data_IF_890596450027
#
_entry.id   IF_890596450027
#
_cell.length_a   1.000
_cell.length_b   1.000
_cell.length_c   1.000
_cell.angle_alpha   90.00
_cell.angle_beta   90.00
_cell.angle_gamma   90.00
#
_symmetry.space_group_name_H-M   'P 1'
#
loop_
_entity.id
_entity.type
_entity.pdbx_description
1 polymer ?
#
# COMPACT_ATOMS: atom_id res chain seq x y z
N UNK A 1 14.74 13.05 -9.87
CA UNK A 1 13.34 12.10 -9.34
C UNK A 1 13.76 10.93 -9.69
N UNK A 2 13.55 9.99 -8.78
CA UNK A 2 13.60 8.73 -8.71
C UNK A 2 12.64 7.75 -9.33
N UNK A 3 12.87 7.21 -10.52
CA UNK A 3 11.25 6.74 -10.98
C UNK A 3 10.89 5.63 -9.96
N UNK A 4 9.38 5.79 -9.59
CA UNK A 4 8.92 4.41 -8.74
C UNK A 4 9.32 2.75 -9.34
N UNK A 5 9.65 1.71 -8.74
CA UNK A 5 9.58 0.74 -9.91
C UNK A 5 8.65 0.16 -10.54
N UNK A 6 7.28 0.48 -9.75
CA UNK A 6 6.03 0.31 -10.34
C UNK A 6 6.25 0.39 -12.22
N UNK A 7 6.63 1.34 -12.12
CA UNK A 7 7.51 1.61 -14.10
C UNK A 7 7.81 0.36 -14.48
N UNK A 8 8.51 -0.46 -14.09
CA UNK A 8 9.82 -1.65 -13.70
C UNK A 8 9.15 -3.05 -13.81
N UNK A 9 7.97 -3.35 -13.33
CA UNK A 9 7.68 -4.42 -13.05
C UNK A 9 7.98 -5.83 -13.35
N UNK A 10 8.71 -6.26 -12.40
CA UNK A 10 10.11 -7.44 -12.36
C UNK A 10 9.53 -8.59 -12.96
N UNK A 11 8.16 -8.95 -12.22
CA UNK A 11 7.50 -10.54 -12.85
C UNK A 11 7.40 -10.28 -14.15
N UNK A 12 6.75 -9.26 -14.71
CA UNK A 12 7.04 -8.82 -16.18
C UNK A 12 7.92 -8.81 -16.61
N UNK A 13 8.85 -8.43 -16.53
CA UNK A 13 10.28 -8.56 -17.15
C UNK A 13 10.93 -10.13 -17.08
N UNK A 14 10.31 -10.41 -16.35
CA UNK A 14 10.99 -11.72 -16.11
C UNK A 14 10.06 -12.77 -16.86
N UNK A 15 9.03 -12.42 -17.15
CA UNK A 15 8.09 -13.63 -18.01
C UNK A 15 7.82 -12.86 -19.41
N UNK A 16 8.11 -11.74 -19.57
CA UNK A 16 8.03 -11.26 -21.38
C UNK A 16 9.11 -11.10 -22.28
N UNK A 17 9.96 -10.62 -21.13
CA UNK A 17 11.53 -10.16 -21.94
C UNK A 17 12.72 -11.09 -21.71
N UNK A 18 12.46 -12.58 -20.88
CA UNK A 18 13.32 -13.29 -20.46
C UNK A 18 14.73 -13.24 -21.22
N UNK A 19 15.51 -12.30 -21.04
CA UNK A 19 16.76 -12.27 -21.41
C UNK A 19 17.31 -13.38 -20.25
N UNK A 20 17.97 -14.19 -20.53
CA UNK A 20 19.00 -15.11 -20.08
C UNK A 20 19.66 -14.22 -19.25
N UNK A 21 19.44 -13.25 -17.98
CA UNK A 21 20.57 -12.71 -16.94
C UNK A 21 21.67 -13.68 -16.67
N UNK A 22 22.67 -13.57 -17.34
CA UNK A 22 23.61 -13.94 -16.93
C UNK A 22 24.60 -13.41 -15.73
N UNK A 23 23.84 -14.07 -14.12
CA UNK A 23 23.93 -13.62 -13.22
C UNK A 23 25.23 -13.86 -13.19
N UNK A 24 26.40 -13.27 -12.83
CA UNK A 24 28.12 -13.15 -12.37
C UNK A 24 28.35 -13.79 -11.12
N UNK A 25 28.49 -14.86 -10.52
CA UNK A 25 29.09 -14.85 -9.62
C UNK A 25 28.84 -14.16 -8.41
N UNK A 26 28.97 -12.78 -8.40
CA UNK A 26 28.92 -12.06 -7.27
C UNK A 26 27.38 -11.35 -7.12
N UNK A 27 26.87 -11.40 -8.40
CA UNK A 27 25.15 -10.48 -8.33
C UNK A 27 24.37 -11.70 -7.50
N UNK A 28 25.25 -13.04 -6.61
CA UNK A 28 24.31 -13.56 -5.74
C UNK A 28 24.37 -13.18 -4.09
N UNK A 29 25.20 -12.27 -4.05
CA UNK A 29 25.93 -11.77 -2.66
C UNK A 29 25.44 -10.59 -2.33
N UNK A 30 24.91 -10.00 -3.30
CA UNK A 30 24.61 -8.20 -3.12
C UNK A 30 23.17 -8.29 -2.97
N UNK A 31 22.63 -7.79 -1.59
CA UNK A 31 20.92 -7.51 -1.85
C UNK A 31 20.77 -6.51 -3.05
N UNK A 32 20.00 -6.69 -3.72
CA UNK A 32 19.68 -5.11 -4.67
C UNK A 32 18.22 -4.67 -4.21
N UNK A 33 18.40 -3.71 -4.03
CA UNK A 33 17.51 -2.55 -3.75
C UNK A 33 16.56 -1.86 -4.61
N UNK A 34 15.09 -1.30 -4.89
CA UNK A 34 14.72 -0.58 -5.58
C UNK A 34 13.77 0.48 -4.40
N UNK A 35 13.60 1.49 -5.60
CA UNK A 35 12.92 2.49 -4.67
C UNK A 35 11.35 2.67 -5.06
N UNK A 36 10.49 2.26 -4.21
CA UNK A 36 8.78 2.25 -4.49
C UNK A 36 8.51 3.78 -4.14
N UNK A 37 7.74 4.44 -5.09
CA UNK A 37 7.54 5.70 -4.48
C UNK A 37 5.86 5.71 -4.14
N UNK A 38 5.05 5.99 -3.35
CA UNK A 38 3.86 5.94 -2.50
C UNK A 38 3.48 7.43 -2.56
N UNK A 39 2.48 7.74 -2.41
CA UNK A 39 1.17 8.76 -2.37
C UNK A 39 0.47 8.66 -1.39
N UNK A 40 0.40 9.59 -0.12
CA UNK A 40 -0.68 8.99 0.70
C UNK A 40 -1.13 11.02 1.08
N UNK A 41 -2.10 11.12 1.72
CA UNK A 41 -2.98 12.12 2.21
C UNK A 41 -1.96 13.00 3.00
N UNK A 42 -1.82 14.34 2.89
CA UNK A 42 -0.23 15.00 4.03
C UNK A 42 -0.98 14.72 5.25
N UNK A 43 -2.38 14.68 5.18
CA UNK A 43 -2.30 14.47 7.19
C UNK A 43 -2.39 13.20 7.55
N UNK A 44 -2.66 12.34 7.13
CA UNK A 44 -2.12 10.79 7.48
C UNK A 44 -0.70 10.76 7.18
N UNK A 45 0.51 11.24 6.39
CA UNK A 45 1.68 11.12 6.47
C UNK A 45 2.33 11.99 7.89
N UNK A 46 1.50 12.97 8.36
CA UNK A 46 2.22 13.85 9.76
C UNK A 46 1.14 13.20 10.95
N UNK A 47 0.23 12.13 10.71
CA UNK A 47 -0.40 11.10 11.65
C UNK A 47 1.00 10.08 11.79
N UNK A 48 1.40 9.61 10.96
CA UNK A 48 2.71 8.83 10.67
C UNK A 48 3.85 8.93 11.46
N UNK A 49 3.88 9.81 10.95
CA UNK A 49 5.31 10.68 11.94
C UNK A 49 5.11 10.54 13.25
N UNK A 50 4.19 11.52 13.55
CA UNK A 50 3.59 11.26 15.21
C UNK A 50 3.78 10.25 15.99
N UNK A 51 3.33 9.44 15.52
CA UNK A 51 3.08 7.76 16.08
C UNK A 51 5.11 7.23 15.81
N UNK A 52 5.53 7.47 15.01
CA UNK A 52 6.94 7.29 15.06
C UNK A 52 7.81 8.15 16.18
N UNK A 53 7.45 8.94 16.27
CA UNK A 53 7.94 9.79 17.74
C UNK A 53 7.87 9.63 18.75
N UNK A 54 6.15 9.08 19.01
CA UNK A 54 5.46 8.69 20.17
C UNK A 54 5.84 7.10 20.35
N UNK A 55 6.78 6.76 19.53
CA UNK A 55 7.45 5.12 19.93
C UNK A 55 8.88 5.61 20.33
N UNK A 56 9.41 6.43 19.64
CA UNK A 56 10.66 7.03 20.18
C UNK A 56 10.63 7.06 21.71
N UNK A 57 9.77 8.28 22.36
CA UNK A 57 9.38 9.05 23.41
C UNK A 57 9.15 7.66 24.50
N UNK A 58 8.23 7.05 24.32
CA UNK A 58 7.78 5.74 24.87
C UNK A 58 8.94 4.59 25.14
N UNK A 59 9.42 4.44 24.32
CA UNK A 59 10.64 3.64 24.55
C UNK A 59 11.81 3.77 24.10
N UNK A 60 12.93 3.65 25.34
CA UNK A 60 14.09 3.74 25.63
C UNK A 60 14.91 2.74 24.46
N UNK A 61 14.30 2.31 24.26
CA UNK A 61 15.15 0.75 23.10
C UNK A 61 14.45 1.09 21.77
N UNK A 62 13.81 2.09 21.76
CA UNK A 62 13.81 2.14 20.25
C UNK A 62 14.66 3.34 19.48
N UNK A 63 15.20 2.41 18.32
CA UNK A 63 16.26 3.18 17.59
C UNK A 63 16.36 4.37 16.69
N UNK A 64 16.88 5.46 17.33
CA UNK A 64 17.00 6.80 16.66
C UNK A 64 16.99 7.25 15.05
N UNK A 65 17.25 5.70 14.12
CA UNK A 65 17.01 6.26 12.85
C UNK A 65 15.85 5.29 12.49
N UNK A 66 14.80 5.01 13.24
CA UNK A 66 13.57 4.79 13.38
C UNK A 66 12.46 6.42 12.49
N UNK A 67 11.87 5.58 11.49
CA UNK A 67 11.43 6.74 10.72
C UNK A 67 10.12 6.13 9.73
N UNK A 68 9.20 6.88 9.48
CA UNK A 68 8.15 6.84 8.63
C UNK A 68 8.69 5.67 7.80
N UNK A 69 9.07 5.71 6.69
CA UNK A 69 9.91 4.74 5.85
C UNK A 69 9.77 3.34 6.38
N UNK A 70 10.76 3.13 7.66
CA UNK A 70 10.76 1.78 8.20
C UNK A 70 9.29 1.06 8.88
N UNK A 71 8.36 2.04 9.60
CA UNK A 71 7.27 1.87 9.77
C UNK A 71 6.23 0.89 8.79
N UNK A 72 6.53 1.96 7.32
CA UNK A 72 5.48 1.20 6.21
C UNK A 72 6.43 0.07 5.39
N UNK A 73 7.46 0.15 5.72
CA UNK A 73 8.40 -1.11 5.02
C UNK A 73 8.17 -2.38 6.03
N UNK A 74 7.86 -2.55 7.47
CA UNK A 74 7.60 -3.58 8.31
C UNK A 74 5.90 -4.02 8.13
N UNK A 75 5.25 -2.90 8.06
CA UNK A 75 3.92 -3.16 7.67
C UNK A 75 3.83 -4.12 6.47
N UNK A 76 4.29 -3.77 5.56
CA UNK A 76 4.27 -4.97 4.09
C UNK A 76 5.28 -6.45 4.71
N UNK A 77 6.24 -5.95 5.09
CA UNK A 77 7.31 -7.35 6.02
C UNK A 77 6.42 -8.06 6.33
N UNK A 78 5.54 -7.66 7.54
CA UNK A 78 4.25 -8.67 7.96
C UNK A 78 3.73 -9.15 6.98
N UNK A 79 3.17 -8.14 6.49
CA UNK A 79 2.39 -9.02 5.33
C UNK A 79 2.44 -10.32 4.35
N UNK A 80 3.60 -9.95 3.93
CA UNK A 80 4.43 -10.87 3.29
C UNK A 80 4.54 -11.72 3.74
N UNK A 81 5.20 -12.19 5.23
CA UNK A 81 5.22 -13.13 6.08
C UNK A 81 3.92 -13.78 6.69
N UNK A 82 2.50 -13.32 6.71
CA UNK A 82 1.61 -14.05 7.02
C UNK A 82 1.05 -14.43 5.55
N UNK A 83 0.84 -13.49 4.35
CA UNK A 83 1.26 -14.45 3.10
C UNK A 83 1.92 -15.78 3.12
N UNK A 84 3.14 -15.59 3.27
CA UNK A 84 4.09 -17.23 3.62
C UNK A 84 3.52 -17.88 4.10
N UNK A 85 3.01 -17.72 5.43
CA UNK A 85 2.35 -18.81 6.68
C UNK A 85 1.05 -19.15 6.21
N UNK A 86 0.67 -18.96 4.39
CA UNK A 86 -0.26 -19.45 3.88
C UNK A 86 -2.00 -18.53 4.57
N UNK A 87 -2.00 -17.44 4.54
CA UNK A 87 -2.97 -16.59 4.66
C UNK A 87 -4.36 -16.74 3.44
N UNK A 88 -4.89 -16.87 4.04
CA UNK A 88 -6.28 -17.50 2.69
C UNK A 88 -6.52 -16.41 1.91
N UNK A 89 -6.59 -16.66 0.66
CA UNK A 89 -6.94 -15.46 -0.49
C UNK A 89 -8.35 -15.46 -0.33
N UNK A 90 -9.10 -15.88 0.29
CA UNK A 90 -10.86 -15.47 0.35
C UNK A 90 -10.97 -14.79 1.18
N UNK A 91 -9.97 -14.51 2.31
CA UNK A 91 -10.27 -13.18 3.32
C UNK A 91 -9.46 -12.01 3.12
N UNK A 92 -7.79 -12.33 2.25
CA UNK A 92 -7.17 -11.05 1.86
C UNK A 92 -7.64 -10.66 0.47
N UNK A 93 -8.70 -11.12 -0.36
CA UNK A 93 -9.06 -10.68 -1.62
C UNK A 93 -10.11 -9.22 -1.37
N UNK A 94 -11.39 -9.68 -0.33
CA UNK A 94 -11.76 -8.56 -0.66
C UNK A 94 -11.57 -7.68 0.47
N UNK A 95 -10.57 -7.98 2.02
CA UNK A 95 -9.83 -6.98 2.82
C UNK A 95 -9.09 -5.71 1.62
N UNK A 96 -8.41 -6.50 0.35
CA UNK A 96 -7.76 -5.55 -0.50
C UNK A 96 -8.76 -4.49 -1.38
N UNK A 97 -9.92 -5.29 -2.05
CA UNK A 97 -10.84 -4.85 -2.88
C UNK A 97 -11.43 -3.28 -2.54
N UNK A 98 -11.92 -3.86 -1.12
CA UNK A 98 -12.96 -2.62 0.00
C UNK A 98 -11.64 -1.47 0.23
N UNK A 99 -10.27 -2.06 0.78
CA UNK A 99 -9.32 -1.06 1.26
C UNK A 99 -8.89 -0.24 0.06
N UNK A 100 -8.56 -0.30 -1.62
CA UNK A 100 -8.35 -0.19 -2.69
C UNK A 100 -9.49 1.11 -3.16
N UNK A 101 -10.90 0.62 -3.35
CA UNK A 101 -11.85 1.72 -3.24
C UNK A 101 -11.79 2.66 -2.15
N UNK A 102 -11.40 2.43 -0.89
CA UNK A 102 -11.65 3.30 -0.03
C UNK A 102 -10.54 3.85 0.23
N UNK A 103 -9.22 3.80 0.00
CA UNK A 103 -8.00 4.57 -0.26
C UNK A 103 -7.36 5.33 -1.17
N UNK A 104 -7.39 4.20 -2.40
CA UNK A 104 -6.89 4.87 -3.56
C UNK A 104 -8.06 5.34 -4.94
N UNK A 105 -9.69 5.07 -4.25
CA UNK A 105 -9.82 5.46 -5.93
C UNK A 105 -10.79 7.25 -5.24
N UNK A 106 -11.04 7.60 -5.58
CA UNK A 106 -11.72 8.89 -5.90
C UNK A 106 -13.21 8.57 -5.47
N UNK A 107 -13.91 9.19 -3.75
CA UNK A 107 -15.45 8.88 -3.49
C UNK A 107 -16.52 9.12 -4.67
N UNK A 108 -17.04 8.57 -5.59
CA UNK A 108 -17.96 8.92 -6.43
C UNK A 108 -19.08 8.86 -5.47
N UNK A 109 -19.73 9.97 -5.80
CA UNK A 109 -21.19 10.27 -5.34
C UNK A 109 -22.47 10.19 -6.61
N UNK A 110 -23.31 8.91 -6.31
CA UNK A 110 -24.12 8.25 -7.14
C UNK A 110 -25.22 9.60 -6.96
N UNK A 111 -25.50 10.34 -7.57
CA UNK A 111 -26.52 11.96 -7.57
C UNK A 111 -27.88 10.76 -8.99
N UNK A 112 -28.55 11.04 -8.05
CA UNK A 112 -30.22 10.54 -9.04
C UNK A 112 -30.45 11.45 -9.82
N UNK A 113 -30.32 11.64 -11.11
CA UNK A 113 -30.77 12.71 -12.03
C UNK A 113 -31.90 12.23 -12.52
N UNK A 114 -32.87 13.15 -12.68
CA UNK A 114 -34.10 13.66 -12.98
C UNK A 114 -33.68 13.64 -14.83
N UNK A 115 -34.46 12.55 -15.42
CA UNK A 115 -33.79 13.00 -16.88
C UNK A 115 -35.65 13.13 -16.97
N UNK A 116 -35.73 12.99 -18.12
CA UNK A 116 -36.70 13.59 -19.17
C UNK A 116 -36.88 12.39 -19.95
N UNK A 117 -38.14 12.25 -20.13
CA UNK A 117 -37.96 10.43 -21.13
C UNK A 117 -39.45 11.51 -22.31
N UNK A 118 -40.30 11.57 -21.88
CA UNK A 118 -41.26 12.46 -22.44
C UNK A 118 -41.68 13.71 -21.81
N UNK A 119 -42.37 14.49 -22.79
CA UNK A 119 -42.84 15.95 -22.00
C UNK A 119 -43.49 15.58 -20.75
N UNK A 120 -44.39 14.72 -20.28
CA UNK A 120 -45.05 14.37 -19.17
C UNK A 120 -44.27 13.30 -18.25
N UNK A 121 -43.25 12.26 -18.67
CA UNK A 121 -42.56 11.50 -18.18
C UNK A 121 -41.27 11.44 -17.72
N UNK A 122 -40.49 11.04 -16.35
CA UNK A 122 -39.55 11.62 -15.85
C UNK A 122 -39.21 10.16 -15.26
N UNK A 123 -38.03 9.92 -15.47
CA UNK A 123 -37.47 8.86 -14.78
C UNK A 123 -35.63 9.25 -13.65
N UNK A 124 -35.99 8.61 -13.08
CA UNK A 124 -34.24 8.63 -12.49
C UNK A 124 -33.24 7.38 -12.94
N UNK A 125 -32.22 8.63 -13.06
CA UNK A 125 -31.40 7.49 -14.04
C UNK A 125 -30.02 8.21 -12.52
N UNK A 126 -29.33 6.90 -12.42
CA UNK A 126 -28.01 7.42 -11.47
C UNK A 126 -26.85 7.01 -12.44
N UNK A 127 -26.63 8.50 -12.11
CA UNK A 127 -25.12 9.08 -12.62
C UNK A 127 -24.09 9.01 -11.55
N UNK A 128 -22.94 8.13 -11.93
CA UNK A 128 -21.47 8.24 -11.07
C UNK A 128 -21.20 9.80 -11.23
N UNK A 129 -20.87 10.79 -10.22
CA UNK A 129 -20.39 11.81 -10.40
C UNK A 129 -19.05 11.63 -9.73
N UNK A 130 -17.75 12.01 -9.96
CA UNK A 130 -16.65 11.99 -9.65
C UNK A 130 -16.90 13.41 -8.31
N UNK A 131 -16.79 13.41 -6.87
CA UNK A 131 -16.50 14.52 -6.30
C UNK A 131 -15.46 15.28 -6.97
N UNK A 132 -15.80 16.21 -7.46
CA UNK A 132 -15.01 17.80 -7.23
C UNK A 132 -14.55 17.92 -5.89
N UNK A 133 -13.95 17.51 -5.52
CA UNK A 133 -12.96 17.93 -3.91
C UNK A 133 -12.65 19.42 -4.39
N UNK A 134 -13.49 20.08 -3.96
CA UNK A 134 -13.34 21.47 -4.18
C UNK A 134 -12.04 22.16 -3.27
N UNK A 135 -11.43 21.55 -2.35
CA UNK A 135 -9.87 21.87 -1.63
C UNK A 135 -9.05 20.17 -2.37
N UNK A 136 -7.83 21.18 -3.01
CA UNK A 136 -6.80 20.02 -3.27
C UNK A 136 -6.39 19.51 -2.05
N UNK A 137 -6.40 18.50 -1.74
CA UNK A 137 -5.91 17.60 -0.64
C UNK A 137 -4.52 17.36 -0.86
N UNK A 138 -3.62 17.97 -0.22
CA UNK A 138 -2.34 18.14 -0.23
C UNK A 138 -1.40 16.46 -0.15
N UNK A 139 -0.64 16.18 -1.08
CA UNK A 139 -0.23 14.87 -0.76
C UNK A 139 1.13 15.14 -0.20
N UNK A 140 1.50 13.55 0.49
CA UNK A 140 2.73 13.53 0.17
C UNK A 140 3.46 12.69 -0.36
N UNK A 141 4.61 12.72 -1.15
CA UNK A 141 5.03 11.52 -1.41
C UNK A 141 6.51 11.15 -0.68
N UNK A 142 6.66 10.05 -0.37
CA UNK A 142 7.37 8.78 -0.03
C UNK A 142 7.93 8.01 -0.22
N UNK A 143 8.66 7.89 -0.19
CA UNK A 143 9.85 7.22 -1.34
C UNK A 143 10.70 5.51 -0.26
N UNK A 144 10.42 4.46 -0.63
CA UNK A 144 10.53 3.80 0.54
C UNK A 144 11.91 2.92 -0.45
N UNK A 145 12.39 2.18 0.28
CA UNK A 145 13.79 1.70 -0.22
C UNK A 145 13.81 0.03 0.11
N UNK A 146 13.84 -0.73 -0.74
CA UNK A 146 12.85 -2.19 -0.28
C UNK A 146 14.09 -2.98 -1.03
N UNK A 147 14.08 -4.31 -0.71
CA UNK A 147 15.37 -5.45 -1.12
C UNK A 147 14.18 -5.83 -2.63
N UNK A 148 14.93 -6.27 -3.55
CA UNK A 148 14.09 -6.96 -4.97
C UNK A 148 13.76 -8.52 -4.50
N UNK A 149 13.88 -8.76 -3.81
CA UNK A 149 13.25 -10.14 -3.67
C UNK A 149 11.74 -9.69 -3.29
N UNK A 150 11.93 -8.72 -2.13
CA UNK A 150 10.50 -8.74 -1.26
C UNK A 150 9.41 -7.95 -2.18
N UNK A 151 9.68 -7.44 -3.21
CA UNK A 151 9.08 -6.64 -4.17
C UNK A 151 8.77 -7.73 -4.94
N UNK A 152 9.48 -8.87 -5.59
CA UNK A 152 9.11 -9.30 -6.21
C UNK A 152 8.28 -10.70 -5.60
N UNK A 153 8.14 -10.84 -4.21
CA UNK A 153 7.59 -11.75 -3.24
C UNK A 153 5.73 -11.01 -3.42
N UNK A 154 5.93 -9.39 -3.50
CA UNK A 154 4.31 -8.72 -3.28
C UNK A 154 4.01 -9.05 -4.93
N UNK A 155 4.83 -9.16 -6.00
CA UNK A 155 4.26 -9.00 -7.21
C UNK A 155 3.93 -10.52 -7.49
N UNK A 156 4.16 -12.27 -7.30
CA UNK A 156 3.98 -12.81 -7.28
C UNK A 156 2.64 -13.22 -6.56
N UNK A 157 2.63 -12.44 -5.50
CA UNK A 157 1.38 -12.38 -4.85
C UNK A 157 0.07 -12.11 -5.53
N UNK A 158 0.19 -10.80 -5.74
CA UNK A 158 -0.59 -9.65 -6.56
C UNK A 158 -1.05 -10.75 -7.86
N UNK A 159 -0.01 -11.07 -8.62
CA UNK A 159 -0.18 -12.26 -9.44
C UNK A 159 -1.21 -13.06 -9.28
N UNK A 160 -0.97 -14.15 -8.35
CA UNK A 160 -1.93 -15.17 -7.99
C UNK A 160 -3.22 -14.90 -7.64
N UNK A 161 -3.43 -13.40 -6.83
CA UNK A 161 -4.42 -13.23 -6.60
C UNK A 161 -5.03 -12.71 -7.89
N UNK A 162 -4.69 -12.09 -8.95
CA UNK A 162 -5.23 -11.62 -9.73
C UNK A 162 -6.74 -11.96 -10.42
N UNK A 163 -7.13 -12.94 -11.01
CA UNK A 163 -7.84 -13.90 -11.04
C UNK A 163 -9.45 -13.59 -9.80
N UNK A 164 -9.03 -13.27 -8.68
CA UNK A 164 -10.01 -12.89 -7.61
C UNK A 164 -10.44 -11.46 -7.05
N UNK A 165 -9.38 -10.79 -7.97
CA UNK A 165 -9.78 -9.08 -8.06
C UNK A 165 -10.43 -8.17 -9.12
N UNK A 166 -11.48 -9.35 -9.60
CA UNK A 166 -12.62 -8.62 -10.76
C UNK A 166 -12.10 -7.44 -12.00
N UNK A 167 -10.77 -7.33 -12.20
CA UNK A 167 -10.10 -6.65 -12.77
C UNK A 167 -9.70 -5.52 -12.21
N UNK A 168 -9.82 -5.32 -10.99
CA UNK A 168 -8.97 -4.63 -9.68
C UNK A 168 -7.52 -4.79 -9.87
N UNK A 169 -6.96 -4.10 -10.90
CA UNK A 169 -5.65 -4.46 -10.83
C UNK A 169 -4.65 -3.61 -9.76
N UNK A 170 -3.96 -4.29 -9.39
CA UNK A 170 -3.21 -3.74 -8.11
C UNK A 170 -1.45 -3.93 -8.09
N UNK A 171 -1.12 -2.62 -7.54
CA UNK A 171 0.59 -2.53 -7.51
C UNK A 171 1.31 -3.12 -6.02
N UNK A 172 2.61 -3.36 -6.28
CA UNK A 172 3.34 -3.09 -4.65
C UNK A 172 2.68 -2.16 -3.41
N UNK A 173 3.27 -0.95 -4.87
CA UNK A 173 2.92 0.35 -4.25
C UNK A 173 1.28 0.86 -3.63
N UNK A 174 0.53 0.36 -4.01
CA UNK A 174 -1.06 0.46 -4.07
C UNK A 174 -0.81 -0.49 -2.45
N UNK A 175 -0.64 -1.69 -2.70
CA UNK A 175 -0.72 -2.84 -0.90
C UNK A 175 0.10 -1.36 -0.27
N UNK A 176 1.23 -1.00 -0.46
CA UNK A 176 1.94 -0.28 0.54
C UNK A 176 0.82 0.71 1.11
N UNK A 177 0.33 1.66 0.07
CA UNK A 177 -0.40 2.88 1.13
C UNK A 177 -1.81 1.78 1.66
N UNK A 178 -1.64 0.93 0.95
CA UNK A 178 -3.75 0.45 1.82
C UNK A 178 -3.06 -0.43 3.17
N UNK A 179 -2.30 -1.02 3.14
CA UNK A 179 -1.17 -1.85 4.48
C UNK A 179 -1.24 -0.20 5.31
N UNK A 180 -0.81 0.63 4.99
CA UNK A 180 -0.48 2.20 5.86
C UNK A 180 -1.92 2.93 6.25
N UNK A 181 -2.84 3.11 5.55
CA UNK A 181 -3.80 3.34 5.40
C UNK A 181 -4.35 2.75 6.47
N UNK A 182 -4.30 1.49 6.66
CA UNK A 182 -5.26 0.61 7.33
C UNK A 182 -5.06 0.62 8.83
N UNK A 183 -3.57 0.64 8.77
CA UNK A 183 -3.03 0.82 10.38
C UNK A 183 -2.89 1.78 11.08
N UNK A 184 -3.16 3.74 10.19
CA UNK A 184 -3.48 4.34 10.56
C UNK A 184 -4.77 4.30 10.84
N UNK A 185 -5.50 4.06 10.27
CA UNK A 185 -7.29 3.76 10.60
C UNK A 185 -7.71 3.22 11.84
N UNK A 186 -6.71 2.11 12.07
CA UNK A 186 -6.71 1.39 13.29
C UNK A 186 -6.14 2.13 14.66
N UNK A 187 -5.01 2.60 13.99
CA UNK A 187 -4.91 3.68 15.35
C UNK A 187 -5.79 4.58 15.51
N UNK A 188 -6.35 5.18 14.91
CA UNK A 188 -7.84 6.23 15.03
C UNK A 188 -8.74 5.69 15.77
N UNK A 189 -9.03 4.30 15.49
CA UNK A 189 -10.37 3.82 16.07
C UNK A 189 -9.89 3.13 17.55
N UNK A 190 -8.75 2.60 17.80
CA UNK A 190 -8.31 2.01 19.17
C UNK A 190 -7.31 2.70 19.84
N UNK A 191 -6.51 3.89 19.26
CA UNK A 191 -5.98 4.69 20.25
C UNK A 191 -4.35 3.90 19.86
N UNK A 192 -3.29 4.47 20.04
CA UNK A 192 -1.87 3.66 20.61
C UNK A 192 -1.60 2.41 21.14
N UNK A 193 -1.23 1.45 20.67
CA UNK A 193 -1.48 0.64 21.77
C UNK A 193 0.15 -0.11 22.20
N UNK A 194 0.39 0.08 23.11
CA UNK A 194 1.69 -0.31 23.72
C UNK A 194 2.28 -1.54 23.09
N UNK A 195 1.42 -2.35 22.92
CA UNK A 195 1.51 -3.87 22.64
C UNK A 195 1.79 -3.62 21.08
N UNK A 196 0.81 -2.76 19.97
CA UNK A 196 1.45 -3.07 18.28
C UNK A 196 2.74 -2.04 18.44
N UNK A 197 3.15 -1.03 19.19
CA UNK A 197 4.63 -0.27 18.91
C UNK A 197 5.48 -1.50 19.83
N UNK A 198 5.52 -2.31 20.46
CA UNK A 198 6.67 -3.22 20.80
C UNK A 198 6.82 -4.60 19.92
N UNK A 199 5.54 -4.54 19.44
CA UNK A 199 5.67 -5.82 17.97
C UNK A 199 6.09 -5.15 17.30
N UNK A 200 5.93 -3.93 16.90
CA UNK A 200 6.74 -2.94 15.25
C UNK A 200 8.39 -3.04 15.36
N UNK A 201 8.79 -2.67 17.10
CA UNK A 201 10.25 -2.38 17.74
C UNK A 201 10.33 -3.82 17.44
N UNK A 202 10.37 -4.88 17.69
CA UNK A 202 10.96 -6.38 17.65
C UNK A 202 11.03 -6.51 16.37
N UNK A 203 10.29 -6.08 15.20
CA UNK A 203 10.25 -6.64 14.01
C UNK A 203 11.71 -5.42 13.21
N UNK A 204 11.52 -4.19 13.73
CA UNK A 204 13.04 -3.67 13.12
C UNK A 204 13.72 -3.76 13.15
N UNK A 205 14.41 -5.20 14.48
CA UNK A 205 16.04 -5.42 14.84
C UNK A 205 15.82 -6.71 13.93
N UNK A 206 15.09 -7.39 13.40
CA UNK A 206 15.37 -8.72 12.53
C UNK A 206 14.99 -8.07 11.42
N UNK A 207 14.96 -6.69 10.87
CA UNK A 207 14.72 -6.54 8.93
C UNK A 207 15.62 -5.59 8.82
N UNK A 208 16.03 -4.64 9.91
CA UNK A 208 17.00 -3.50 9.78
C UNK A 208 18.23 -3.44 10.42
#
# INVERSE_FOLDING_TARGET
MKKSYSQFNLLSNKLFYGKKEKKGFFDYFLPKYRYLQIEVPYYEFLRGEVFVEDMKDLFEEAPQNLSLYHLIALLYFDFLEQVKKGAKYEQLCPFLISSKKKFLERPMIEKRVLKQVTTNLFSFEQRGEEIEVTSEEKRAEITLRIKESEIYRGEVFLHDISPYLMDDELKVEDLLVILFMDFLKRIKEKGNSSQAMKAILLNFEDYF
#
